data_IF_879981013811
#
_entry.id   IF_879981013811
#
_cell.length_a   1.000
_cell.length_b   1.000
_cell.length_c   1.000
_cell.angle_alpha   90.00
_cell.angle_beta   90.00
_cell.angle_gamma   90.00
#
_symmetry.space_group_name_H-M   'P 1'
#
loop_
_entity.id
_entity.type
_entity.pdbx_description
1 polymer ?
#
# COMPACT_ATOMS: atom_id res chain seq x y z
N UNK A 1 -21.73 -7.47 24.18
CA UNK A 1 -22.29 -7.55 23.08
C UNK A 1 -21.57 -8.79 21.90
N UNK A 2 -21.60 -9.57 21.35
CA UNK A 2 -20.71 -10.25 20.15
C UNK A 2 -20.37 -8.60 19.36
N UNK A 3 -19.29 -8.62 19.23
CA UNK A 3 -18.82 -8.02 18.25
C UNK A 3 -19.11 -8.13 16.95
N UNK A 4 -20.32 -7.51 16.83
CA UNK A 4 -21.39 -8.09 15.52
C UNK A 4 -20.65 -7.85 14.52
N UNK A 5 -20.79 -8.49 13.39
CA UNK A 5 -21.11 -8.19 11.82
C UNK A 5 -21.29 -6.32 11.87
N UNK A 6 -20.01 -5.83 11.19
CA UNK A 6 -20.42 -4.32 10.82
C UNK A 6 -21.37 -4.25 9.27
N UNK A 7 -22.76 -3.62 9.63
CA UNK A 7 -23.55 -3.72 8.23
C UNK A 7 -23.28 -2.52 7.47
N UNK A 8 -22.29 -2.67 6.68
CA UNK A 8 -22.44 -1.42 5.49
C UNK A 8 -23.99 -1.11 5.21
N UNK A 9 -24.05 0.33 5.67
CA UNK A 9 -25.81 0.50 5.00
C UNK A 9 -25.10 1.35 3.91
N UNK A 10 -25.97 1.67 2.67
CA UNK A 10 -25.55 2.16 1.68
C UNK A 10 -26.77 2.97 1.22
N UNK A 11 -26.45 4.50 1.45
CA UNK A 11 -27.55 5.15 0.96
C UNK A 11 -27.66 6.31 -0.11
N UNK A 12 -28.58 6.45 -0.85
CA UNK A 12 -28.35 7.25 -1.90
C UNK A 12 -28.96 8.48 -1.64
N UNK A 13 -28.26 9.77 -1.94
CA UNK A 13 -28.36 10.90 -1.16
C UNK A 13 -28.47 11.39 -1.83
N UNK A 14 -28.65 12.69 -2.07
CA UNK A 14 -28.04 14.22 -2.72
C UNK A 14 -27.19 14.91 -1.81
N UNK A 15 -26.45 15.44 -2.57
CA UNK A 15 -25.00 16.09 -1.94
C UNK A 15 -25.32 17.01 -1.06
N UNK A 16 -26.49 17.54 -0.77
CA UNK A 16 -26.94 18.82 0.43
C UNK A 16 -27.77 17.36 1.68
N UNK A 17 -28.26 16.73 1.53
CA UNK A 17 -29.04 15.65 2.35
C UNK A 17 -27.29 14.51 3.16
N UNK A 18 -26.54 14.33 1.97
CA UNK A 18 -25.91 13.98 2.69
C UNK A 18 -24.83 14.72 3.55
N UNK A 19 -24.38 15.93 3.39
CA UNK A 19 -23.81 16.97 4.03
C UNK A 19 -25.11 17.27 5.46
N UNK A 20 -25.84 17.37 5.32
CA UNK A 20 -26.32 17.58 6.68
C UNK A 20 -26.76 16.20 7.74
N UNK A 21 -26.77 14.99 6.60
CA UNK A 21 -26.58 14.03 7.42
C UNK A 21 -25.04 14.04 7.87
N UNK A 22 -24.13 14.20 7.15
CA UNK A 22 -22.98 14.13 7.75
C UNK A 22 -22.85 15.05 9.13
N UNK A 23 -23.60 16.15 9.19
CA UNK A 23 -23.31 17.21 10.35
C UNK A 23 -24.02 16.86 11.22
N UNK A 24 -24.94 15.84 11.27
CA UNK A 24 -25.59 15.10 12.26
C UNK A 24 -25.46 14.40 12.75
N UNK A 25 -24.53 13.18 12.09
CA UNK A 25 -23.55 11.83 12.43
C UNK A 25 -22.54 12.71 13.45
N UNK A 26 -21.46 13.49 12.82
CA UNK A 26 -20.26 13.48 13.13
C UNK A 26 -20.02 15.19 12.84
N UNK A 27 -20.35 16.65 13.78
CA UNK A 27 -20.23 17.59 13.85
C UNK A 27 -19.04 18.17 13.41
N UNK A 28 -18.30 19.12 12.81
CA UNK A 28 -16.98 19.17 12.90
C UNK A 28 -17.14 20.85 13.34
N UNK A 29 -16.30 20.82 14.59
CA UNK A 29 -16.53 22.05 15.53
C UNK A 29 -14.80 22.59 15.59
N UNK A 30 -14.67 23.57 15.44
CA UNK A 30 -13.72 24.17 15.69
C UNK A 30 -12.16 23.27 15.47
N UNK A 31 -12.04 23.29 13.96
CA UNK A 31 -10.86 21.99 13.10
C UNK A 31 -9.80 22.17 13.00
N UNK A 32 -8.73 21.54 12.95
CA UNK A 32 -7.63 21.94 12.61
C UNK A 32 -7.24 21.32 11.23
N UNK A 33 -7.05 22.19 10.56
CA UNK A 33 -6.95 22.01 8.93
C UNK A 33 -6.15 22.35 8.68
N UNK A 34 -5.40 21.38 7.57
CA UNK A 34 -4.27 21.17 6.66
C UNK A 34 -4.86 20.41 5.33
N UNK A 35 -3.94 22.03 4.16
CA UNK A 35 -4.86 22.33 2.94
C UNK A 35 -3.12 21.50 2.25
N UNK A 36 -2.85 20.40 2.03
CA UNK A 36 -1.17 19.77 0.92
C UNK A 36 -1.46 21.30 0.38
N UNK A 37 0.31 21.98 0.66
CA UNK A 37 1.04 22.48 -0.75
C UNK A 37 1.14 21.79 -1.92
N UNK A 38 1.93 22.42 -3.06
CA UNK A 38 2.17 22.18 -4.28
C UNK A 38 3.06 20.59 -4.48
N UNK A 39 4.26 20.80 -3.60
CA UNK A 39 5.05 19.69 -3.53
C UNK A 39 4.78 18.39 -2.78
N UNK A 40 3.67 18.55 -1.92
CA UNK A 40 3.05 17.61 -1.23
C UNK A 40 2.02 16.78 -2.06
N UNK A 41 1.09 17.89 -2.98
CA UNK A 41 0.26 17.24 -4.07
C UNK A 41 1.18 16.76 -5.21
N UNK A 42 2.55 16.78 -5.88
CA UNK A 42 3.06 16.12 -6.54
C UNK A 42 3.78 15.17 -5.94
N UNK A 43 4.27 15.15 -4.55
CA UNK A 43 4.52 13.55 -4.24
C UNK A 43 3.29 12.44 -4.37
N UNK A 44 1.77 12.97 -3.38
CA UNK A 44 0.81 12.38 -3.63
C UNK A 44 0.56 12.22 -5.02
N UNK A 45 1.06 12.44 -6.05
CA UNK A 45 0.65 12.38 -7.77
C UNK A 45 1.30 11.14 -8.12
N UNK A 46 2.74 11.24 -7.74
CA UNK A 46 3.63 10.15 -8.39
C UNK A 46 3.09 9.04 -7.42
N UNK A 47 3.30 8.97 -5.75
CA UNK A 47 3.11 7.89 -4.89
C UNK A 47 1.94 7.17 -5.02
N UNK A 48 1.02 7.87 -5.35
CA UNK A 48 -0.45 7.36 -5.66
C UNK A 48 -0.70 6.66 -7.00
N UNK A 49 0.22 7.27 -8.00
CA UNK A 49 -0.26 6.66 -9.25
C UNK A 49 0.17 5.13 -8.86
N UNK A 50 -0.97 3.91 -8.90
CA UNK A 50 -1.41 2.83 -9.02
C UNK A 50 -1.67 1.88 -10.02
N UNK A 51 -1.07 1.34 -10.98
CA UNK A 51 -0.63 1.06 -12.35
C UNK A 51 -1.66 -0.16 -12.40
N UNK A 52 -1.97 -0.74 -11.37
CA UNK A 52 -2.96 -1.97 -11.67
C UNK A 52 -4.23 -1.78 -11.68
N UNK A 53 -5.23 -1.08 -11.19
CA UNK A 53 -5.94 -0.42 -11.09
C UNK A 53 -6.34 0.39 -12.01
N UNK A 54 -4.89 0.92 -13.01
CA UNK A 54 -5.31 1.18 -14.33
C UNK A 54 -5.87 0.94 -15.52
N UNK A 55 -4.88 -1.07 -15.10
CA UNK A 55 -4.84 -1.49 -16.41
C UNK A 55 -6.11 -1.93 -16.56
N UNK A 56 -7.21 -2.19 -15.72
CA UNK A 56 -8.70 -2.58 -15.54
C UNK A 56 -9.20 -1.45 -16.30
N UNK A 57 -8.94 -0.16 -16.05
CA UNK A 57 -10.11 1.00 -16.73
C UNK A 57 -9.35 1.07 -18.00
N UNK A 58 -8.49 1.15 -18.55
CA UNK A 58 -7.44 1.10 -19.76
C UNK A 58 -8.23 -0.13 -20.53
N UNK A 59 -8.31 -1.39 -19.93
CA UNK A 59 -9.07 -2.19 -21.03
C UNK A 59 -10.95 -1.80 -21.06
N UNK A 60 -11.33 -1.84 -19.79
CA UNK A 60 -12.54 -1.20 -19.96
C UNK A 60 -13.03 -0.10 -21.00
N UNK A 61 -12.50 0.84 -20.85
CA UNK A 61 -11.88 2.20 -22.10
C UNK A 61 -11.75 1.79 -23.37
N UNK A 62 -11.19 0.98 -23.59
CA UNK A 62 -10.61 0.84 -24.67
C UNK A 62 -12.17 -0.20 -25.39
N UNK A 63 -12.89 -1.38 -24.16
CA UNK A 63 -13.83 -1.83 -24.89
C UNK A 63 -14.82 -1.03 -24.77
N UNK A 64 -15.44 -0.02 -24.58
CA UNK A 64 -16.46 0.87 -24.43
C UNK A 64 -16.20 1.70 -25.97
N UNK A 65 -14.67 1.91 -26.16
CA UNK A 65 -14.53 2.79 -27.04
C UNK A 65 -14.84 1.86 -28.61
N UNK A 66 -14.78 0.85 -28.84
CA UNK A 66 -15.04 -0.34 -30.00
C UNK A 66 -16.23 0.35 -29.99
N UNK A 67 -17.16 -0.04 -28.93
CA UNK A 67 -18.57 0.00 -29.28
C UNK A 67 -19.11 1.44 -30.21
N UNK A 68 -18.92 2.54 -29.22
CA UNK A 68 -18.96 4.23 -29.28
C UNK A 68 -18.48 4.80 -30.48
N UNK A 69 -17.26 4.44 -30.52
CA UNK A 69 -15.99 5.18 -31.20
C UNK A 69 -15.40 4.52 -31.86
N UNK A 70 -15.11 3.81 -32.62
CA UNK A 70 -14.00 3.14 -33.33
C UNK A 70 -12.97 3.99 -34.15
N UNK A 71 -13.41 4.61 -35.07
CA UNK A 71 -11.83 5.65 -35.26
C UNK A 71 -11.48 6.23 -34.76
N UNK A 72 -11.80 6.44 -33.27
CA UNK A 72 -11.09 6.79 -32.28
C UNK A 72 -10.10 6.10 -31.83
N UNK A 73 -11.03 4.68 -31.41
CA UNK A 73 -9.91 3.39 -30.63
C UNK A 73 -9.01 3.62 -31.47
N UNK A 74 -8.99 3.07 -33.47
CA UNK A 74 -8.11 2.84 -34.49
C UNK A 74 -7.09 3.98 -34.50
N UNK A 75 -7.18 5.36 -33.86
CA UNK A 75 -6.28 6.72 -34.52
C UNK A 75 -5.46 6.21 -32.97
N UNK A 76 -6.13 6.12 -31.62
CA UNK A 76 -5.30 5.41 -30.41
C UNK A 76 -4.26 4.58 -30.07
N UNK A 77 -4.48 3.32 -31.24
CA UNK A 77 -3.76 2.40 -31.25
C UNK A 77 -2.86 2.59 -32.45
N UNK A 78 -3.15 4.07 -33.29
CA UNK A 78 -1.97 3.73 -34.29
C UNK A 78 -0.86 4.70 -33.64
N UNK A 79 -1.41 5.64 -32.91
CA UNK A 79 -0.33 6.54 -32.36
C UNK A 79 0.52 5.75 -31.27
N UNK A 80 -0.19 4.58 -30.68
CA UNK A 80 0.66 3.77 -29.49
C UNK A 80 1.64 3.02 -30.56
N UNK A 81 1.26 2.63 -31.49
CA UNK A 81 1.74 1.58 -32.21
C UNK A 81 3.28 2.53 -32.86
N UNK A 82 2.91 3.72 -33.17
CA UNK A 82 4.19 5.04 -33.62
C UNK A 82 5.08 4.56 -32.57
N UNK A 83 4.48 4.84 -31.17
CA UNK A 83 5.27 4.82 -30.01
C UNK A 83 6.37 3.80 -29.70
N UNK A 84 5.93 3.09 -30.39
CA UNK A 84 6.52 1.60 -29.86
C UNK A 84 7.22 1.32 -31.01
N UNK A 85 7.12 1.80 -32.43
CA UNK A 85 7.92 1.44 -33.73
C UNK A 85 8.91 2.31 -33.36
N UNK A 86 8.94 3.65 -32.84
CA UNK A 86 10.13 4.39 -32.32
C UNK A 86 10.78 3.96 -31.16
N UNK A 87 10.41 2.78 -29.95
CA UNK A 87 11.13 2.57 -28.97
C UNK A 87 11.74 1.33 -29.70
N UNK A 88 11.29 0.62 -30.51
CA UNK A 88 11.52 -0.52 -31.45
C UNK A 88 12.78 -0.40 -32.04
N UNK A 89 13.47 1.10 -32.23
CA UNK A 89 14.67 1.40 -32.48
C UNK A 89 15.99 1.18 -31.58
N UNK A 90 15.60 0.39 -30.06
CA UNK A 90 16.82 0.71 -29.43
C UNK A 90 16.30 -0.80 -28.61
N UNK A 91 15.49 -1.17 -28.43
CA UNK A 91 14.48 -2.39 -28.20
C UNK A 91 13.88 -3.62 -28.66
N UNK A 92 13.99 -4.78 -28.77
CA UNK A 92 13.13 -5.45 -29.61
C UNK A 92 11.38 -5.24 -29.04
N UNK A 93 10.93 -5.43 -30.51
CA UNK A 93 9.44 -5.05 -30.55
C UNK A 93 8.57 -5.37 -29.72
N UNK A 94 8.58 -6.65 -29.00
CA UNK A 94 7.27 -7.16 -27.71
C UNK A 94 7.92 -6.32 -26.60
N UNK A 95 9.15 -5.94 -26.21
CA UNK A 95 9.81 -4.98 -25.41
C UNK A 95 9.81 -3.58 -25.42
N UNK A 96 9.23 -3.08 -26.38
CA UNK A 96 9.29 -1.96 -26.67
C UNK A 96 7.49 -1.69 -26.97
N UNK A 97 6.47 -2.51 -27.34
CA UNK A 97 5.41 -2.46 -26.60
C UNK A 97 4.87 -2.84 -25.15
N UNK A 98 5.93 -3.26 -24.48
CA UNK A 98 5.40 -3.56 -22.99
C UNK A 98 5.68 -2.09 -22.64
N UNK A 99 6.85 -1.79 -22.79
CA UNK A 99 7.66 -0.25 -22.52
C UNK A 99 6.08 0.28 -22.51
N UNK A 100 5.89 0.63 -23.54
CA UNK A 100 4.92 1.86 -24.20
C UNK A 100 3.44 1.90 -23.42
N UNK A 101 2.72 0.56 -23.08
CA UNK A 101 1.54 0.42 -22.75
C UNK A 101 1.85 0.35 -21.09
N UNK A 102 2.88 0.33 -20.35
CA UNK A 102 3.38 0.43 -18.94
C UNK A 102 3.45 2.10 -19.04
N UNK A 103 4.37 2.80 -19.94
CA UNK A 103 4.42 4.20 -20.36
C UNK A 103 2.86 5.32 -19.68
N UNK A 104 2.21 4.22 -20.99
CA UNK A 104 0.98 4.85 -21.05
C UNK A 104 -0.05 4.91 -19.62
N UNK A 105 -0.08 3.45 -19.02
CA UNK A 105 -0.85 2.82 -18.18
C UNK A 105 -0.24 4.06 -16.54
N UNK A 106 0.95 4.77 -16.11
CA UNK A 106 1.64 4.94 -15.94
C UNK A 106 1.25 6.39 -15.89
N UNK A 107 1.12 7.35 -17.14
CA UNK A 107 0.77 8.41 -17.11
C UNK A 107 -1.17 8.81 -16.88
N UNK A 108 -1.79 7.67 -17.20
CA UNK A 108 -3.53 7.37 -17.04
C UNK A 108 -3.13 7.39 -15.72
N UNK A 109 -2.43 6.58 -14.67
CA UNK A 109 -2.63 6.76 -13.33
C UNK A 109 -1.76 8.20 -12.55
N UNK A 110 -1.33 9.00 -13.03
CA UNK A 110 -0.80 10.33 -12.74
C UNK A 110 -1.82 11.00 -12.41
N UNK A 111 -2.53 11.10 -14.05
CA UNK A 111 -3.47 12.36 -14.03
C UNK A 111 -4.83 12.03 -12.75
N UNK A 112 -4.94 10.94 -13.31
CA UNK A 112 -5.73 9.94 -12.28
C UNK A 112 -5.68 10.04 -10.53
N UNK A 113 -4.18 10.26 -10.52
CA UNK A 113 -3.91 10.60 -8.88
C UNK A 113 -3.61 12.10 -8.61
N UNK A 114 -3.38 12.90 -9.70
CA UNK A 114 -3.44 14.78 -9.86
C UNK A 114 -4.99 14.88 -9.37
N UNK A 115 -5.60 14.56 -10.24
CA UNK A 115 -7.27 15.00 -10.18
C UNK A 115 -8.02 14.25 -8.31
N UNK A 116 -7.45 13.39 -7.53
CA UNK A 116 -7.67 13.15 -6.52
C UNK A 116 -7.02 13.78 -5.59
N UNK A 117 -5.99 14.45 -6.10
CA UNK A 117 -4.88 15.41 -5.08
C UNK A 117 -5.83 16.70 -4.94
N UNK A 118 -6.37 17.02 -6.26
CA UNK A 118 -7.29 18.23 -6.27
C UNK A 118 -8.37 18.70 -4.96
N UNK A 119 -7.91 19.99 -4.35
CA UNK A 119 -9.11 20.44 -3.28
C UNK A 119 -8.94 18.98 -2.15
N UNK A 120 -7.63 18.60 -1.82
CA UNK A 120 -7.77 18.10 -0.68
C UNK A 120 -7.12 18.36 0.54
N UNK A 121 -7.98 18.16 1.49
CA UNK A 121 -7.76 18.69 2.79
C UNK A 121 -8.51 17.32 3.74
N UNK A 122 -7.17 17.51 5.54
CA UNK A 122 -7.59 16.60 5.81
C UNK A 122 -7.50 18.04 7.30
N UNK A 123 -7.96 16.99 8.22
CA UNK A 123 -8.49 18.09 9.40
C UNK A 123 -9.00 17.13 10.78
N UNK A 124 -8.63 17.39 11.84
CA UNK A 124 -8.61 17.28 13.45
C UNK A 124 -9.58 18.01 14.18
N UNK A 125 -10.64 17.42 14.68
CA UNK A 125 -11.22 17.94 15.70
C UNK A 125 -10.72 17.09 17.12
N UNK A 126 -11.30 17.12 18.75
CA UNK A 126 -10.55 16.96 19.43
C UNK A 126 -11.55 15.42 19.53
N UNK A 127 -12.69 15.36 18.58
CA UNK A 127 -13.25 13.87 18.76
C UNK A 127 -13.65 12.60 17.49
N UNK A 128 -12.67 13.32 16.39
CA UNK A 128 -12.98 12.88 14.79
C UNK A 128 -11.66 13.39 13.93
N UNK A 129 -11.88 12.98 13.12
CA UNK A 129 -10.29 12.52 11.96
C UNK A 129 -11.40 12.10 10.68
N UNK A 130 -10.67 13.63 9.69
CA UNK A 130 -11.56 13.34 8.48
C UNK A 130 -10.51 13.81 7.42
N UNK A 131 -10.89 13.39 6.56
CA UNK A 131 -10.40 13.93 4.60
C UNK A 131 -11.39 14.23 3.73
N UNK A 132 -11.16 15.25 2.92
CA UNK A 132 -12.20 15.27 1.81
C UNK A 132 -11.32 15.44 0.47
N UNK A 133 -11.40 15.43 -0.33
CA UNK A 133 -10.47 15.62 -1.84
C UNK A 133 -11.44 14.91 -3.13
N UNK A 134 -10.85 15.25 -3.90
CA UNK A 134 -10.95 14.88 -5.86
C UNK A 134 -12.05 16.54 -6.60
N UNK A 135 -11.57 16.03 -7.59
CA UNK A 135 -12.26 16.95 -8.59
C UNK A 135 -13.59 15.95 -9.32
N UNK A 136 -13.58 15.31 -9.85
CA UNK A 136 -14.12 14.11 -10.57
C UNK A 136 -14.95 13.64 -10.08
N UNK A 137 -13.94 12.84 -8.53
CA UNK A 137 -14.98 12.08 -7.80
C UNK A 137 -14.66 12.57 -6.46
N UNK A 138 -15.89 13.34 -5.83
CA UNK A 138 -15.33 14.19 -4.83
C UNK A 138 -15.78 12.90 -3.74
N UNK A 139 -15.00 12.91 -2.43
CA UNK A 139 -15.26 11.79 -1.47
C UNK A 139 -14.73 12.69 0.00
N UNK A 140 -15.64 12.39 0.96
CA UNK A 140 -15.33 12.66 2.27
C UNK A 140 -15.62 11.53 3.20
N UNK A 141 -14.58 11.36 4.32
CA UNK A 141 -14.26 10.63 5.50
C UNK A 141 -13.88 11.01 6.23
N UNK A 142 -14.98 10.91 7.60
CA UNK A 142 -14.78 11.36 8.90
C UNK A 142 -15.37 10.13 9.83
N UNK A 143 -13.96 9.66 11.05
CA UNK A 143 -14.20 8.65 11.74
C UNK A 143 -13.60 9.34 13.05
N UNK A 144 -14.16 8.74 14.25
CA UNK A 144 -14.30 8.70 15.40
C UNK A 144 -12.90 8.47 15.60
N UNK A 145 -12.27 9.27 16.64
CA UNK A 145 -10.72 9.31 17.00
C UNK A 145 -10.60 8.07 18.26
N UNK A 146 -12.14 7.60 19.21
CA UNK A 146 -12.14 6.49 20.06
C UNK A 146 -12.25 5.33 19.27
N UNK A 147 -12.42 5.49 18.01
CA UNK A 147 -12.40 4.26 17.20
C UNK A 147 -11.42 3.76 16.39
N UNK A 148 -10.35 4.64 16.61
CA UNK A 148 -9.00 4.38 15.27
C UNK A 148 -8.49 2.82 16.11
N UNK A 149 -7.97 1.78 14.95
CA UNK A 149 -7.32 0.89 15.19
C UNK A 149 -6.15 1.18 14.80
N UNK A 150 -5.47 1.47 13.84
CA UNK A 150 -4.16 2.12 14.05
C UNK A 150 -3.88 3.21 12.64
N UNK A 151 -2.99 3.46 12.82
CA UNK A 151 -2.09 4.63 11.64
C UNK A 151 -1.12 3.80 10.70
N UNK A 152 -0.69 3.74 9.72
CA UNK A 152 0.00 2.74 8.78
C UNK A 152 1.08 4.11 7.78
N UNK A 153 2.02 3.85 8.04
CA UNK A 153 3.03 4.75 7.18
C UNK A 153 3.78 3.76 6.42
N UNK A 154 3.36 4.04 4.84
CA UNK A 154 3.70 3.18 3.86
C UNK A 154 4.81 3.68 3.38
N UNK A 155 5.97 2.69 3.13
CA UNK A 155 7.26 3.44 2.40
C UNK A 155 7.40 2.39 1.69
N UNK A 156 7.95 3.07 0.35
CA UNK A 156 8.19 2.32 -0.77
C UNK A 156 9.80 2.46 -1.12
N UNK A 157 10.38 2.38 -2.37
CA UNK A 157 11.94 3.35 -2.91
C UNK A 157 11.34 4.50 -3.42
N UNK A 158 10.69 4.43 -3.85
CA UNK A 158 10.09 5.82 -4.38
C UNK A 158 10.14 6.92 -3.34
N UNK A 159 8.90 6.26 -1.90
CA UNK A 159 8.81 7.43 -0.82
C UNK A 159 10.44 7.63 -0.07
N UNK A 160 11.05 6.79 -0.18
CA UNK A 160 12.31 7.40 0.09
C UNK A 160 13.19 8.23 -0.37
N UNK A 161 13.31 8.14 -2.04
CA UNK A 161 13.79 8.86 -2.87
C UNK A 161 13.67 10.58 -2.70
N UNK A 162 11.56 10.57 -2.34
CA UNK A 162 10.98 11.58 -2.05
C UNK A 162 11.24 12.27 -1.05
N UNK A 163 11.60 11.74 -0.27
CA UNK A 163 11.39 11.74 1.48
C UNK A 163 10.05 12.55 1.55
N UNK A 164 8.72 11.51 1.19
CA UNK A 164 7.45 11.72 1.99
C UNK A 164 6.89 10.05 1.89
N UNK A 165 6.10 10.41 3.02
CA UNK A 165 5.38 9.40 3.37
C UNK A 165 3.82 9.11 3.49
N UNK A 166 3.30 8.13 2.66
CA UNK A 166 1.20 8.06 2.72
C UNK A 166 1.17 7.63 4.23
N UNK A 167 0.00 8.52 4.78
CA UNK A 167 0.00 7.84 5.87
C UNK A 167 -1.72 7.33 5.50
N UNK A 168 -2.31 6.27 6.17
CA UNK A 168 -3.60 5.78 6.21
C UNK A 168 -4.21 5.69 7.63
N UNK A 169 -5.19 5.95 8.05
CA UNK A 169 -5.86 5.54 8.76
C UNK A 169 -7.06 4.35 8.99
N UNK A 170 -6.67 3.48 9.90
CA UNK A 170 -7.85 2.45 9.75
C UNK A 170 -8.69 2.39 11.33
N UNK A 171 -9.83 2.90 11.13
CA UNK A 171 -10.69 3.00 12.66
C UNK A 171 -12.15 2.02 12.05
N UNK A 172 -12.39 1.02 13.53
CA UNK A 172 -13.64 0.30 13.45
C UNK A 172 -13.27 -0.93 12.27
N UNK A 173 -14.52 -0.87 11.65
CA UNK A 173 -14.30 -1.80 10.62
C UNK A 173 -15.10 -1.10 9.60
N UNK A 174 -14.70 0.34 9.14
CA UNK A 174 -14.50 1.15 7.91
C UNK A 174 -13.44 0.43 7.47
N UNK A 175 -14.05 1.08 5.70
CA UNK A 175 -13.04 -0.24 4.65
C UNK A 175 -13.89 0.79 3.70
N UNK A 176 -12.85 1.78 2.44
CA UNK A 176 -11.51 1.66 2.53
C UNK A 176 -10.69 2.37 4.05
N UNK A 177 -9.70 2.41 4.28
CA UNK A 177 -8.84 3.23 5.57
C UNK A 177 -8.90 4.53 5.06
N UNK A 178 -9.27 5.58 5.90
CA UNK A 178 -8.58 7.08 5.79
C UNK A 178 -7.38 7.12 5.16
N UNK A 179 -7.53 8.23 4.35
CA UNK A 179 -6.12 9.00 3.48
C UNK A 179 -5.75 9.76 4.42
N UNK A 180 -4.81 10.17 4.90
CA UNK A 180 -4.36 11.30 5.72
C UNK A 180 -3.53 12.01 4.83
N UNK A 181 -3.10 11.78 3.60
CA UNK A 181 -2.01 12.72 2.54
C UNK A 181 -0.84 11.63 2.27
N UNK A 182 -0.18 12.63 1.90
CA UNK A 182 1.31 11.85 1.90
C UNK A 182 1.99 13.57 2.57
N UNK A 183 2.77 13.07 3.35
CA UNK A 183 3.51 14.04 4.29
C UNK A 183 5.00 13.59 4.33
N UNK A 184 5.45 15.00 4.29
CA UNK A 184 7.58 15.13 4.47
C UNK A 184 7.80 14.90 5.98
N UNK A 185 8.68 13.38 5.51
CA UNK A 185 9.48 13.28 6.93
C UNK A 185 10.18 13.95 7.76
N UNK A 186 9.52 14.37 9.27
CA UNK A 186 9.85 14.93 10.55
C UNK A 186 8.72 16.17 10.16
N UNK A 187 7.51 16.45 9.33
CA UNK A 187 6.88 17.27 9.46
C UNK A 187 6.18 17.45 11.02
N UNK A 188 6.15 18.99 11.96
CA UNK A 188 5.54 18.37 13.17
C UNK A 188 3.87 18.79 13.09
N UNK A 189 3.30 19.07 11.76
CA UNK A 189 2.12 18.88 11.46
C UNK A 189 1.37 17.44 11.95
N UNK A 190 1.93 16.53 11.30
CA UNK A 190 1.52 14.95 11.57
C UNK A 190 1.39 14.52 12.76
N UNK A 191 2.24 15.21 13.78
CA UNK A 191 2.46 14.90 15.11
C UNK A 191 0.96 15.72 16.00
N UNK A 192 0.82 16.64 15.01
CA UNK A 192 -0.24 18.25 15.87
C UNK A 192 -1.43 16.91 15.40
N UNK A 193 -1.95 16.08 14.00
CA UNK A 193 -3.08 15.32 13.37
C UNK A 193 -3.23 14.27 14.50
N UNK A 194 -1.83 13.61 14.79
CA UNK A 194 -1.99 12.58 15.36
C UNK A 194 -1.13 12.61 16.68
N UNK A 195 -1.21 13.36 17.62
CA UNK A 195 0.10 13.20 18.86
C UNK A 195 -0.07 11.91 19.87
N UNK A 196 -0.95 10.98 19.18
CA UNK A 196 -1.09 10.15 19.64
C UNK A 196 -0.38 8.55 19.44
N UNK A 197 0.34 8.93 18.11
CA UNK A 197 0.79 8.05 17.30
C UNK A 197 2.36 7.93 17.47
N UNK A 198 2.82 7.08 18.05
CA UNK A 198 4.22 6.98 18.44
C UNK A 198 5.00 6.62 16.66
N UNK A 199 5.83 6.73 16.94
CA UNK A 199 6.90 6.55 15.49
C UNK A 199 7.83 5.97 15.47
N UNK A 200 8.09 4.44 14.61
CA UNK A 200 9.23 3.94 14.92
C UNK A 200 10.65 4.92 14.17
N UNK A 201 12.00 4.97 14.44
CA UNK A 201 13.08 5.45 14.27
C UNK A 201 13.10 5.19 12.94
N UNK A 202 13.55 5.48 11.56
CA UNK A 202 13.87 5.19 10.33
C UNK A 202 14.74 3.98 10.16
N UNK A 203 15.57 4.26 11.38
CA UNK A 203 17.06 3.35 11.40
C UNK A 203 16.85 2.20 12.24
N UNK A 204 15.56 1.89 12.88
CA UNK A 204 15.44 0.95 13.76
C UNK A 204 15.27 -0.60 12.77
N UNK A 205 15.81 -1.41 13.45
CA UNK A 205 16.09 -2.59 12.83
C UNK A 205 15.67 -4.05 13.90
N UNK A 206 14.95 -4.83 13.33
CA UNK A 206 14.64 -5.76 13.41
C UNK A 206 15.71 -7.34 13.90
N UNK A 207 15.64 -7.37 15.03
CA UNK A 207 16.58 -8.98 15.25
C UNK A 207 16.54 -9.62 14.25
N UNK A 208 17.61 -10.23 13.55
CA UNK A 208 17.75 -10.77 12.69
C UNK A 208 18.08 -12.29 12.38
N UNK A 209 18.24 -12.51 13.66
CA UNK A 209 19.19 -13.93 14.33
C UNK A 209 18.19 -14.86 13.98
N UNK A 210 18.73 -16.00 13.28
CA UNK A 210 18.20 -17.34 12.84
C UNK A 210 16.35 -16.95 12.28
N UNK A 211 16.62 -15.66 11.62
CA UNK A 211 15.82 -15.71 10.29
C UNK A 211 15.97 -16.16 9.02
N UNK A 212 16.72 -16.06 8.65
CA UNK A 212 17.40 -16.15 7.26
C UNK A 212 16.63 -17.38 6.09
N UNK A 213 15.73 -18.71 6.94
CA UNK A 213 15.36 -19.58 6.53
C UNK A 213 13.60 -18.61 6.20
N UNK A 214 13.26 -18.37 6.91
CA UNK A 214 11.91 -17.44 6.87
C UNK A 214 11.97 -16.29 5.51
N UNK A 215 12.48 -15.82 5.64
CA UNK A 215 12.61 -15.00 4.66
C UNK A 215 13.39 -15.33 3.46
N UNK A 216 14.55 -15.87 2.93
CA UNK A 216 15.24 -16.25 2.04
C UNK A 216 14.65 -17.31 1.54
N UNK A 217 14.30 -18.34 2.36
CA UNK A 217 14.00 -19.67 1.31
C UNK A 217 12.65 -19.25 0.57
N UNK A 218 11.64 -18.70 0.95
CA UNK A 218 10.83 -19.33 -0.41
C UNK A 218 11.03 -18.28 -1.67
N UNK A 219 11.79 -17.46 -1.57
CA UNK A 219 12.27 -16.98 -2.85
C UNK A 219 13.47 -17.20 -3.49
N UNK A 220 14.48 -17.77 -2.57
CA UNK A 220 15.75 -18.36 -3.18
C UNK A 220 15.70 -19.41 -4.25
N UNK A 221 14.92 -20.44 -3.39
CA UNK A 221 15.04 -21.76 -4.15
C UNK A 221 14.35 -21.45 -5.16
N UNK A 222 12.49 -21.28 -5.73
CA UNK A 222 12.05 -20.78 -6.73
C UNK A 222 13.10 -19.93 -7.85
N UNK A 223 14.33 -18.91 -7.24
CA UNK A 223 15.25 -18.50 -8.19
C UNK A 223 16.41 -19.33 -8.51
N UNK A 224 16.63 -20.03 -7.50
CA UNK A 224 17.70 -20.85 -7.99
C UNK A 224 17.29 -22.02 -9.06
N UNK A 225 16.26 -22.58 -9.17
CA UNK A 225 15.57 -23.47 -9.84
C UNK A 225 15.37 -22.55 -11.55
N UNK A 226 14.83 -21.57 -11.15
CA UNK A 226 14.75 -20.47 -12.92
C UNK A 226 15.74 -20.46 -13.32
N UNK A 227 17.13 -19.80 -12.53
CA UNK A 227 18.28 -19.81 -12.91
C UNK A 227 18.54 -20.99 -14.01
N UNK A 228 19.08 -21.98 -12.92
CA UNK A 228 18.77 -23.81 -13.34
C UNK A 228 18.12 -24.12 -14.92
N UNK A 229 16.92 -23.97 -14.85
CA UNK A 229 15.78 -23.97 -15.85
C UNK A 229 16.92 -23.08 -16.93
N UNK A 230 17.00 -21.99 -16.44
CA UNK A 230 17.11 -20.82 -18.04
C UNK A 230 18.61 -21.02 -18.39
N UNK A 231 19.34 -22.12 -17.91
CA UNK A 231 20.65 -22.18 -18.37
C UNK A 231 20.21 -23.35 -19.17
N UNK A 232 19.67 -24.57 -18.41
CA UNK A 232 19.83 -25.77 -19.34
C UNK A 232 18.90 -25.02 -20.56
N UNK A 233 17.81 -24.81 -20.59
CA UNK A 233 17.19 -23.96 -22.20
C UNK A 233 17.90 -23.36 -23.10
N UNK A 234 18.92 -22.66 -22.25
CA UNK A 234 20.13 -22.37 -23.26
C UNK A 234 20.81 -22.96 -24.48
N UNK A 235 20.72 -24.15 -23.85
CA UNK A 235 21.46 -25.19 -24.49
C UNK A 235 20.40 -26.30 -25.18
N UNK A 236 19.22 -26.44 -24.59
CA UNK A 236 18.29 -27.63 -25.05
C UNK A 236 17.09 -27.26 -25.91
N UNK A 237 16.45 -25.85 -25.68
CA UNK A 237 15.58 -25.11 -25.58
C UNK A 237 15.55 -23.91 -26.14
N UNK A 238 16.30 -22.91 -26.91
CA UNK A 238 16.72 -21.62 -26.54
C UNK A 238 15.03 -21.11 -26.64
N UNK A 239 13.92 -21.29 -27.15
CA UNK A 239 12.50 -20.82 -27.42
C UNK A 239 11.94 -19.94 -25.94
N UNK A 240 12.72 -21.19 -25.03
CA UNK A 240 11.89 -21.73 -23.95
C UNK A 240 12.83 -20.64 -23.02
N UNK A 241 14.13 -19.93 -23.04
CA UNK A 241 15.28 -18.72 -22.41
C UNK A 241 13.94 -17.54 -22.11
N UNK A 242 13.73 -17.33 -23.24
CA UNK A 242 13.25 -15.33 -23.17
C UNK A 242 11.99 -15.72 -22.07
N UNK A 243 10.98 -16.83 -21.97
CA UNK A 243 9.78 -16.80 -21.13
C UNK A 243 10.60 -17.05 -19.84
N UNK A 244 11.14 -18.26 -19.69
CA UNK A 244 12.06 -18.29 -18.17
C UNK A 244 12.44 -17.72 -17.89
N UNK A 245 13.03 -15.94 -18.13
CA UNK A 245 13.69 -14.97 -17.47
C UNK A 245 12.41 -13.81 -16.75
N UNK A 246 11.46 -14.22 -17.10
CA UNK A 246 10.43 -13.63 -16.93
C UNK A 246 10.58 -13.68 -14.89
N UNK A 247 10.12 -15.59 -15.17
CA UNK A 247 9.83 -15.64 -13.40
C UNK A 247 11.03 -15.30 -12.61
N UNK A 248 12.73 -15.69 -13.38
CA UNK A 248 13.77 -15.36 -12.93
C UNK A 248 14.00 -14.32 -11.92
N UNK A 249 13.39 -12.99 -12.95
CA UNK A 249 13.13 -11.92 -12.43
C UNK A 249 12.59 -11.12 -11.83
N UNK A 250 11.12 -12.20 -11.80
CA UNK A 250 10.31 -11.99 -10.31
C UNK A 250 10.59 -12.19 -8.85
N UNK A 251 11.05 -13.75 -9.24
CA UNK A 251 12.11 -13.65 -8.14
C UNK A 251 13.06 -13.72 -7.52
N UNK A 252 13.75 -12.79 -8.37
CA UNK A 252 14.94 -12.08 -8.01
C UNK A 252 14.59 -10.69 -6.83
N UNK A 253 13.28 -10.06 -7.74
CA UNK A 253 12.80 -8.74 -7.17
C UNK A 253 11.80 -8.90 -5.53
N UNK A 254 11.44 -10.61 -5.48
CA UNK A 254 11.23 -11.00 -4.23
C UNK A 254 12.24 -11.14 -3.18
N UNK A 255 13.26 -11.81 -3.86
CA UNK A 255 14.39 -12.01 -2.70
C UNK A 255 14.86 -10.79 -2.16
N UNK A 256 15.29 -9.35 -3.46
CA UNK A 256 15.37 -8.32 -2.61
C UNK A 256 14.32 -7.70 -1.62
N UNK A 257 13.28 -7.80 -1.95
CA UNK A 257 12.30 -7.27 -0.99
C UNK A 257 12.00 -8.05 0.22
N UNK A 258 12.47 -9.20 -0.10
CA UNK A 258 12.46 -10.40 1.76
C UNK A 258 13.85 -9.93 2.07
N UNK A 259 15.03 -8.88 1.57
CA UNK A 259 15.91 -8.67 2.33
C UNK A 259 15.89 -7.42 2.71
N UNK A 260 14.83 -6.38 2.31
CA UNK A 260 14.42 -5.37 3.15
C UNK A 260 13.49 -5.77 4.27
N UNK A 261 12.31 -7.06 4.15
CA UNK A 261 11.91 -7.74 5.20
C UNK A 261 12.75 -8.27 6.37
N UNK A 262 13.59 -8.60 5.92
CA UNK A 262 14.59 -9.37 7.21
C UNK A 262 15.14 -8.06 7.68
N UNK A 263 15.82 -6.89 7.35
CA UNK A 263 16.21 -6.12 8.08
C UNK A 263 14.99 -5.36 9.31
N UNK A 264 14.02 -5.18 8.69
CA UNK A 264 12.94 -3.88 9.08
C UNK A 264 11.71 -4.86 9.37
N UNK A 265 10.91 -5.95 9.01
CA UNK A 265 9.87 -6.65 10.19
C UNK A 265 10.19 -6.52 11.48
N UNK A 266 9.41 -6.55 12.44
CA UNK A 266 9.24 -6.47 13.29
C UNK A 266 8.02 -6.09 14.44
N UNK A 267 8.18 -6.15 15.95
CA UNK A 267 7.45 -5.88 16.70
C UNK A 267 8.19 -5.00 18.38
N UNK A 268 7.74 -3.68 18.05
CA UNK A 268 8.30 -3.21 19.17
C UNK A 268 7.22 -2.60 20.47
N UNK A 269 7.51 -2.02 21.30
CA UNK A 269 6.49 -1.59 22.35
C UNK A 269 7.42 0.00 22.58
N UNK A 270 6.41 0.60 22.49
CA UNK A 270 7.07 2.22 22.34
C UNK A 270 5.89 3.23 23.34
N UNK A 271 5.78 3.94 24.32
CA UNK A 271 4.86 4.61 25.02
C UNK A 271 3.39 3.88 25.40
N UNK A 272 3.88 2.95 25.60
CA UNK A 272 2.60 1.72 25.55
C UNK A 272 1.52 1.51 24.40
N UNK A 273 2.32 2.04 22.90
CA UNK A 273 1.83 1.75 22.14
C UNK A 273 2.36 0.79 21.05
N UNK A 274 1.34 -0.67 20.50
CA UNK A 274 2.21 -1.42 19.84
C UNK A 274 2.49 -0.97 18.55
N UNK A 275 4.01 -1.19 18.18
CA UNK A 275 4.37 -0.48 16.61
C UNK A 275 4.86 -1.83 16.06
N UNK A 276 4.45 -2.17 14.86
CA UNK A 276 4.44 -3.22 13.69
C UNK A 276 5.25 -2.76 12.68
N UNK A 277 6.28 -3.30 12.43
CA UNK A 277 6.79 -3.47 10.77
C UNK A 277 6.35 -4.75 9.98
N UNK A 278 5.83 -4.51 8.62
CA UNK A 278 5.60 -5.42 7.85
C UNK A 278 6.19 -5.21 6.09
N UNK A 279 6.17 -6.23 5.88
CA UNK A 279 7.07 -6.03 4.24
C UNK A 279 5.70 -6.80 3.51
N UNK A 280 5.12 -5.87 2.68
CA UNK A 280 4.56 -6.19 2.57
C UNK A 280 4.55 -6.48 0.29
N UNK A 281 4.73 -7.07 -0.73
CA UNK A 281 5.53 -7.02 -1.78
C UNK A 281 6.72 -5.66 -1.55
N UNK A 282 6.60 -4.57 -1.95
CA UNK A 282 7.48 -3.58 -2.38
C UNK A 282 7.16 -2.34 -1.22
N UNK A 283 6.21 -2.30 -0.19
CA UNK A 283 5.84 -1.27 0.92
C UNK A 283 6.01 -1.93 1.75
N UNK A 284 6.88 -0.98 2.60
CA UNK A 284 6.97 -1.46 4.12
C UNK A 284 5.77 -0.79 4.83
N UNK A 285 5.21 -1.25 5.50
CA UNK A 285 4.13 -0.86 6.57
C UNK A 285 4.65 -0.56 7.86
N UNK A 286 4.69 1.04 8.09
CA UNK A 286 4.93 0.84 9.90
C UNK A 286 3.66 1.17 10.24
N UNK A 287 3.06 -0.04 11.35
CA UNK A 287 1.41 0.38 11.92
C UNK A 287 2.15 0.76 13.20
N UNK A 288 1.02 1.57 13.82
CA UNK A 288 1.17 2.28 14.68
C UNK A 288 -0.60 2.14 15.26
N UNK A 289 -0.15 0.51 16.20
CA UNK A 289 -1.85 0.25 16.89
C UNK A 289 -2.00 1.38 18.28
N UNK A 290 -3.70 2.09 18.23
CA UNK A 290 -3.67 2.36 19.53
C UNK A 290 -5.23 1.73 20.20
N UNK A 291 -5.44 1.08 19.98
CA UNK A 291 -6.53 -0.20 20.67
C UNK A 291 -5.71 -1.41 20.67
N UNK A 292 -5.65 -2.07 22.24
CA UNK A 292 -5.06 -3.40 22.27
C UNK A 292 -6.52 -4.41 22.25
N UNK A 293 -7.64 -3.72 21.69
CA UNK A 293 -8.96 -4.64 21.81
C UNK A 293 -9.03 -5.33 19.90
N UNK A 294 -7.30 -6.01 19.63
CA UNK A 294 -7.25 -6.54 18.33
C UNK A 294 -7.03 -8.35 18.96
N UNK A 295 -7.62 -9.00 18.65
CA UNK A 295 -7.58 -10.40 18.73
C UNK A 295 -5.81 -10.64 18.12
N UNK A 296 -5.31 -11.47 18.42
CA UNK A 296 -4.15 -12.05 17.94
C UNK A 296 -3.93 -13.41 17.50
N UNK A 297 -3.09 -13.87 16.47
CA UNK A 297 -2.43 -15.40 16.44
C UNK A 297 -1.40 -15.09 16.49
N UNK A 298 -0.57 -16.23 17.10
CA UNK A 298 0.93 -16.80 17.20
C UNK A 298 1.25 -18.11 16.35
N UNK A 299 1.62 -18.18 15.07
CA UNK A 299 1.43 -19.40 14.47
C UNK A 299 3.23 -19.87 14.49
N UNK A 300 3.90 -21.09 15.12
CA UNK A 300 4.96 -21.86 15.30
C UNK A 300 5.11 -22.49 13.61
N UNK A 301 6.17 -22.60 12.65
CA UNK A 301 6.17 -23.55 11.97
C UNK A 301 7.46 -24.61 12.41
N UNK A 302 7.55 -25.78 12.67
CA UNK A 302 8.46 -26.75 12.62
C UNK A 302 10.36 -25.80 12.86
N UNK A 303 10.16 -25.20 11.89
CA UNK A 303 11.47 -24.60 12.07
C UNK A 303 11.24 -23.42 12.94
N UNK A 304 10.59 -22.68 13.15
CA UNK A 304 10.57 -21.35 13.71
C UNK A 304 10.72 -21.93 15.61
N UNK A 305 10.29 -22.91 15.57
CA UNK A 305 10.01 -23.65 17.00
C UNK A 305 11.16 -23.91 17.65
N UNK A 306 12.42 -24.27 16.60
CA UNK A 306 13.88 -24.59 17.00
C UNK A 306 14.64 -23.14 17.37
N UNK A 307 14.25 -22.14 16.69
CA UNK A 307 14.44 -20.72 16.91
C UNK A 307 13.73 -20.31 17.70
N UNK A 308 12.89 -20.53 18.58
CA UNK A 308 12.05 -19.87 19.50
C UNK A 308 11.38 -18.56 18.65
N UNK A 309 10.78 -18.61 17.57
CA UNK A 309 9.95 -17.59 16.69
C UNK A 309 8.69 -17.87 16.35
N UNK A 310 7.90 -16.80 16.17
CA UNK A 310 6.35 -17.50 15.89
C UNK A 310 6.07 -16.33 14.40
N UNK A 311 5.13 -16.21 13.85
CA UNK A 311 4.92 -15.70 12.97
C UNK A 311 3.39 -14.50 13.69
N UNK A 312 3.36 -13.71 14.38
CA UNK A 312 2.28 -12.71 14.39
C UNK A 312 1.31 -12.53 13.61
N UNK A 313 -0.22 -12.51 14.03
CA UNK A 313 -1.60 -12.08 12.85
C UNK A 313 -1.71 -11.22 14.04
N UNK A 314 -2.40 -9.85 14.14
CA UNK A 314 -3.25 -8.85 14.27
C UNK A 314 -4.29 -9.34 13.76
N UNK A 315 -5.53 -8.98 14.06
CA UNK A 315 -6.97 -9.35 13.78
C UNK A 315 -7.73 -8.22 14.30
N UNK A 316 -7.58 -7.26 13.61
CA UNK A 316 -8.73 -5.87 13.48
C UNK A 316 -9.99 -6.26 13.53
N UNK A 317 -11.10 -5.06 14.22
CA UNK A 317 -12.19 -5.44 13.81
C UNK A 317 -12.49 -4.93 12.13
N UNK A 318 -13.30 -5.66 11.53
CA UNK A 318 -13.78 -5.46 9.99
C UNK A 318 -13.28 -7.01 9.50
N UNK A 319 -11.88 -7.61 10.41
CA UNK A 319 -11.46 -9.36 9.70
C UNK A 319 -10.03 -8.46 8.93
N UNK A 320 -9.69 -7.13 9.09
CA UNK A 320 -8.21 -6.68 8.41
C UNK A 320 -7.25 -8.14 9.29
N UNK A 321 -6.42 -8.29 8.55
CA UNK A 321 -5.22 -9.28 9.32
C UNK A 321 -3.85 -8.55 9.01
N UNK A 322 -2.90 -8.58 9.75
CA UNK A 322 -1.81 -7.78 9.63
C UNK A 322 -0.51 -8.81 10.64
N UNK A 323 0.03 -9.48 9.56
CA UNK A 323 1.23 -10.52 9.80
C UNK A 323 2.40 -9.97 9.88
N UNK A 324 3.07 -10.21 11.01
CA UNK A 324 4.42 -9.88 11.09
C UNK A 324 5.27 -11.48 11.07
N UNK A 325 6.33 -11.69 10.28
CA UNK A 325 6.91 -12.74 10.13
C UNK A 325 8.20 -12.81 11.05
N UNK A 326 8.77 -13.92 11.81
CA UNK A 326 9.33 -14.84 12.80
C UNK A 326 10.00 -13.52 13.60
N UNK A 327 8.83 -13.28 14.53
CA UNK A 327 8.75 -12.33 15.59
C UNK A 327 9.52 -13.37 17.21
N UNK A 328 11.16 -12.50 17.71
CA UNK A 328 10.80 -13.57 18.68
C UNK A 328 9.80 -13.42 19.56
N UNK A 329 9.56 -15.24 20.43
CA UNK A 329 8.75 -15.29 21.45
C UNK A 329 9.04 -14.35 22.60
N UNK A 330 9.84 -13.86 23.15
CA UNK A 330 10.15 -13.08 24.03
C UNK A 330 9.72 -11.63 23.77
N UNK A 331 9.68 -11.39 22.69
CA UNK A 331 9.15 -9.96 22.74
C UNK A 331 7.54 -10.35 22.68
N UNK A 332 6.60 -11.33 22.58
CA UNK A 332 5.13 -11.41 22.54
C UNK A 332 4.74 -11.09 24.13
N UNK A 333 5.33 -11.22 25.03
CA UNK A 333 5.82 -11.73 26.28
C UNK A 333 4.83 -10.18 26.93
N UNK A 334 4.86 -8.99 26.32
CA UNK A 334 4.25 -8.22 26.64
C UNK A 334 2.79 -8.21 25.89
N UNK A 335 2.45 -9.01 24.81
CA UNK A 335 0.96 -9.37 24.73
C UNK A 335 -0.06 -10.41 26.09
N UNK A 336 0.60 -10.79 26.77
CA UNK A 336 -0.10 -11.55 28.18
C UNK A 336 -0.65 -13.19 27.36
N UNK A 337 0.40 -13.30 27.06
CA UNK A 337 0.57 -14.61 26.28
C UNK A 337 0.91 -15.45 27.27
#
# INVERSE_FOLDING_TARGET
>A
YPVGQTKTITLYLTRQQAEELADVLLPVTDPLWHAPKGGEKLAFTVLGANGLSTLILWWLAIHQTQSYAPDAQTAALAQLGQLAAFAARWLPLGTAWLLVLAGTLFCISLVRSALQAVHYTVWRTDTQLGSRGGLVRRYEMRLRLSQLNYADLRRSPATWALHYCPVFVSAGACRPELPLFVWREGTPLLRELLPEMAQLPPDTRADTTDRSMVFFLPAGIPLALCLLLTAVSRTTLPALTLPLLIPTGVFAALLGAAAVGWHREGVWQQKGQLLLCQQHRFHLHQLCVFHPDTGFTALQSPWAVTVQRANLTLVFPGKEKVTVRSVPLAALDFLEI
#
